data_IF_323139541758
#
_entry.id   IF_323139541758
#
_cell.length_a   1.000
_cell.length_b   1.000
_cell.length_c   1.000
_cell.angle_alpha   90.00
_cell.angle_beta   90.00
_cell.angle_gamma   90.00
#
_symmetry.space_group_name_H-M   'P 1'
#
loop_
_entity.id
_entity.type
_entity.pdbx_description
1 polymer ?
#
# COMPACT_ATOMS: atom_id res chain seq x y z
N UNK A 1 54.36 -57.15 30.27
CA UNK A 1 53.35 -57.62 30.01
C UNK A 1 51.79 -56.92 28.98
N UNK A 2 51.57 -57.15 28.34
CA UNK A 2 50.62 -57.75 27.41
C UNK A 2 49.25 -56.92 27.82
N UNK A 3 48.32 -56.57 27.50
CA UNK A 3 47.63 -56.61 26.27
C UNK A 3 46.40 -56.13 26.33
N UNK A 4 45.55 -55.25 25.53
CA UNK A 4 45.28 -55.53 24.17
C UNK A 4 44.00 -54.16 23.88
N UNK A 5 44.54 -54.20 22.42
CA UNK A 5 43.55 -53.86 21.70
C UNK A 5 41.96 -53.65 21.64
N UNK A 6 41.16 -52.97 21.55
CA UNK A 6 40.03 -52.70 20.92
C UNK A 6 39.67 -51.74 20.04
N UNK A 7 38.78 -51.86 18.76
CA UNK A 7 38.46 -50.97 18.21
C UNK A 7 36.99 -50.97 17.97
N UNK A 8 36.47 -50.41 18.01
CA UNK A 8 34.69 -50.22 17.61
C UNK A 8 34.52 -48.71 16.99
N UNK A 9 34.66 -49.20 15.58
CA UNK A 9 33.94 -48.36 14.77
C UNK A 9 32.54 -47.83 14.99
N UNK A 10 31.96 -46.50 14.78
CA UNK A 10 30.53 -45.86 15.00
C UNK A 10 30.70 -45.19 13.49
N UNK A 11 30.35 -45.25 12.60
CA UNK A 11 29.88 -44.36 11.59
C UNK A 11 29.15 -43.50 12.00
N UNK A 12 29.32 -42.20 12.54
CA UNK A 12 28.46 -40.77 12.50
C UNK A 12 28.17 -40.40 11.41
N UNK A 13 27.27 -40.48 10.80
CA UNK A 13 26.65 -39.89 9.51
C UNK A 13 26.37 -38.56 9.80
N UNK A 14 26.65 -37.27 9.54
CA UNK A 14 26.45 -36.07 9.82
C UNK A 14 26.13 -35.67 9.14
N UNK A 15 24.84 -35.20 9.10
CA UNK A 15 23.59 -34.55 8.80
C UNK A 15 24.11 -33.15 8.76
N UNK A 16 24.61 -32.41 7.45
CA UNK A 16 24.95 -31.27 7.40
C UNK A 16 23.45 -30.61 7.17
N UNK A 17 22.91 -30.22 8.20
CA UNK A 17 21.64 -28.57 8.03
C UNK A 17 22.67 -27.55 8.08
N UNK A 18 21.95 -27.79 6.21
CA UNK A 18 22.61 -26.25 5.35
C UNK A 18 20.92 -25.31 6.21
N UNK A 19 21.70 -24.91 7.39
CA UNK A 19 20.99 -23.56 7.10
C UNK A 19 21.08 -21.98 6.75
N UNK A 20 19.78 -21.98 5.81
CA UNK A 20 19.58 -21.18 4.99
C UNK A 20 19.71 -19.87 5.96
N UNK A 21 21.00 -19.49 6.57
CA UNK A 21 20.60 -17.74 6.97
C UNK A 21 20.20 -17.29 5.75
N UNK A 22 18.38 -16.97 5.75
CA UNK A 22 18.64 -15.34 5.28
C UNK A 22 18.95 -14.25 5.77
N UNK A 23 19.82 -13.72 4.47
CA UNK A 23 20.58 -12.57 5.21
C UNK A 23 19.34 -11.42 4.84
N UNK A 24 18.66 -11.07 6.08
CA UNK A 24 18.20 -10.19 6.19
C UNK A 24 18.95 -8.89 6.16
N UNK A 25 18.27 -7.55 5.30
CA UNK A 25 19.50 -6.31 5.23
C UNK A 25 19.93 -6.06 7.00
N UNK A 26 20.51 -6.06 7.55
CA UNK A 26 21.33 -5.87 8.43
C UNK A 26 21.38 -4.61 8.82
N UNK A 27 21.20 -3.78 8.01
CA UNK A 27 20.51 -1.95 8.06
C UNK A 27 19.70 -1.68 8.75
N UNK A 28 18.58 -2.21 8.96
CA UNK A 28 17.48 -1.91 9.38
C UNK A 28 17.54 -2.65 11.08
N UNK A 29 18.19 -4.05 11.52
CA UNK A 29 18.19 -3.89 12.87
C UNK A 29 19.15 -3.70 13.73
N UNK A 30 19.49 -2.44 13.49
CA UNK A 30 20.43 -1.49 14.37
C UNK A 30 20.30 -0.53 14.57
N UNK A 31 19.40 0.47 13.77
CA UNK A 31 18.74 1.91 14.04
C UNK A 31 18.18 2.03 14.91
N UNK A 32 18.33 1.20 16.44
CA UNK A 32 17.26 1.60 17.54
C UNK A 32 16.81 3.23 17.54
N UNK A 33 15.79 3.34 17.19
CA UNK A 33 15.05 4.91 17.44
C UNK A 33 15.50 5.46 18.34
N UNK A 34 15.75 6.83 18.65
CA UNK A 34 16.00 7.69 19.93
C UNK A 34 14.87 7.98 20.43
N UNK A 35 15.00 7.49 21.82
CA UNK A 35 13.62 7.48 22.24
C UNK A 35 12.85 8.95 22.89
N UNK A 36 13.93 10.30 22.40
CA UNK A 36 13.63 11.23 22.40
C UNK A 36 12.89 11.93 20.86
N UNK A 37 13.17 11.37 19.96
CA UNK A 37 12.60 11.53 19.04
C UNK A 37 10.87 10.96 18.85
N UNK A 38 10.91 9.46 19.11
CA UNK A 38 9.51 8.96 19.37
C UNK A 38 8.70 10.03 20.21
N UNK A 39 9.46 10.36 21.40
CA UNK A 39 8.25 11.45 22.40
C UNK A 39 8.40 12.68 21.44
N UNK A 40 9.05 13.11 20.85
CA UNK A 40 8.67 14.37 19.95
C UNK A 40 7.37 14.23 18.78
N UNK A 41 7.92 13.06 18.21
CA UNK A 41 6.89 12.20 17.06
C UNK A 41 5.28 12.42 17.43
N UNK A 42 5.10 11.75 18.68
CA UNK A 42 4.29 11.21 19.68
C UNK A 42 3.40 12.75 19.98
N UNK A 43 3.99 13.75 20.76
CA UNK A 43 3.82 15.36 20.99
C UNK A 43 3.18 15.39 19.52
N UNK A 44 3.73 15.58 18.32
CA UNK A 44 3.29 16.08 17.28
C UNK A 44 2.32 15.27 16.84
N UNK A 45 1.56 14.03 16.57
CA UNK A 45 0.44 13.05 17.20
C UNK A 45 -0.59 14.03 18.17
N UNK A 46 -0.34 13.77 18.90
CA UNK A 46 -1.27 14.69 19.78
C UNK A 46 -1.51 15.83 19.82
N UNK A 47 -1.42 16.49 19.20
CA UNK A 47 -1.40 17.93 18.61
C UNK A 47 -0.67 19.31 19.56
N UNK A 48 0.22 18.77 19.84
CA UNK A 48 1.73 19.78 20.61
C UNK A 48 2.64 19.35 19.88
N UNK A 49 2.36 20.13 18.66
CA UNK A 49 3.81 20.14 17.09
C UNK A 49 4.73 20.90 17.81
N UNK A 50 4.25 21.89 18.42
CA UNK A 50 5.68 22.77 18.83
C UNK A 50 6.43 22.63 19.87
N UNK A 51 6.01 21.61 21.15
CA UNK A 51 6.52 20.99 22.00
C UNK A 51 7.56 19.75 20.93
N UNK A 52 7.06 19.02 20.34
CA UNK A 52 7.61 18.31 19.52
C UNK A 52 8.84 18.95 18.62
N UNK A 53 8.37 19.81 18.11
CA UNK A 53 9.55 20.85 17.67
C UNK A 53 10.59 21.07 18.14
N UNK A 54 10.31 21.61 19.20
CA UNK A 54 11.26 22.06 20.23
C UNK A 54 12.62 20.99 20.82
N UNK A 55 11.79 19.59 20.85
CA UNK A 55 12.51 18.65 21.16
C UNK A 55 13.41 18.56 20.10
N UNK A 56 13.30 18.30 19.18
CA UNK A 56 13.80 17.81 17.58
C UNK A 56 14.85 18.92 17.22
N UNK A 57 14.88 20.53 17.28
CA UNK A 57 15.06 21.40 17.40
C UNK A 57 16.69 21.52 18.28
N UNK A 58 16.25 21.08 19.77
CA UNK A 58 17.13 20.79 20.57
C UNK A 58 18.56 19.97 20.65
N UNK A 59 17.39 18.89 20.39
CA UNK A 59 18.38 17.63 19.73
C UNK A 59 19.66 18.14 18.74
N UNK A 60 18.94 18.15 17.28
CA UNK A 60 19.89 18.90 16.31
C UNK A 60 20.92 19.87 16.77
N UNK A 61 20.77 20.48 17.56
CA UNK A 61 21.68 21.78 18.15
C UNK A 61 22.99 21.15 18.96
N UNK A 62 22.43 19.72 19.41
CA UNK A 62 23.70 19.18 20.49
C UNK A 62 24.42 17.99 19.69
N UNK A 63 23.51 17.30 18.79
CA UNK A 63 24.22 16.39 17.75
C UNK A 63 25.39 16.97 17.01
N UNK A 64 26.62 16.27 17.29
CA UNK A 64 27.12 16.32 15.82
C UNK A 64 26.98 15.88 14.44
N UNK A 65 27.07 16.26 13.13
CA UNK A 65 26.43 15.70 11.91
C UNK A 65 27.07 14.10 11.96
N UNK A 66 28.18 13.47 12.53
CA UNK A 66 28.79 12.54 12.29
C UNK A 66 27.91 11.22 13.67
N UNK A 67 27.04 11.79 14.10
CA UNK A 67 25.62 11.16 15.12
C UNK A 67 25.36 10.11 14.23
N UNK A 68 25.04 8.66 14.67
CA UNK A 68 24.39 7.93 13.94
C UNK A 68 23.09 8.32 14.06
N UNK A 69 22.92 9.03 15.30
CA UNK A 69 21.34 9.74 15.36
C UNK A 69 20.90 11.02 14.65
N UNK A 70 21.84 11.42 13.97
CA UNK A 70 21.72 13.17 13.41
C UNK A 70 21.06 12.81 12.33
N UNK A 71 20.91 12.18 11.54
CA UNK A 71 19.85 11.75 9.68
C UNK A 71 18.55 11.30 10.66
N UNK A 72 18.49 10.60 11.74
CA UNK A 72 17.50 10.37 11.64
C UNK A 72 16.29 11.50 12.80
N UNK A 73 17.39 12.74 13.44
CA UNK A 73 16.80 13.45 13.83
C UNK A 73 16.66 14.59 12.44
N UNK A 74 17.18 14.61 11.77
CA UNK A 74 16.32 15.17 10.39
C UNK A 74 15.56 14.65 10.22
N UNK A 75 15.11 13.24 9.68
CA UNK A 75 14.04 13.02 9.26
C UNK A 75 12.90 12.88 10.11
N UNK A 76 13.16 12.97 11.56
CA UNK A 76 11.88 13.47 12.26
C UNK A 76 11.35 14.92 12.29
N UNK A 77 12.76 15.99 11.95
CA UNK A 77 12.44 17.39 12.06
C UNK A 77 11.60 17.81 10.72
N UNK A 78 11.82 16.64 9.56
CA UNK A 78 10.92 16.60 8.48
C UNK A 78 9.63 16.46 8.33
N UNK A 79 9.47 15.72 9.17
CA UNK A 79 7.91 15.08 9.71
C UNK A 79 6.62 15.78 10.21
N UNK A 80 7.94 16.87 11.31
CA UNK A 80 7.23 17.91 11.79
C UNK A 80 7.45 19.07 11.42
N UNK A 81 7.93 19.35 10.36
CA UNK A 81 8.05 20.93 9.92
C UNK A 81 7.19 21.89 9.64
N UNK A 82 6.94 23.05 9.84
CA UNK A 82 5.81 23.75 9.35
C UNK A 82 5.43 24.17 7.90
N UNK A 83 6.60 23.68 7.00
CA UNK A 83 5.95 23.82 5.95
C UNK A 83 7.22 23.02 4.63
N UNK A 84 6.78 23.10 3.77
CA UNK A 84 7.45 22.12 2.41
C UNK A 84 8.63 22.71 2.57
N UNK A 85 9.45 24.22 2.33
CA UNK A 85 10.93 24.46 2.15
C UNK A 85 11.73 23.21 3.02
N UNK A 86 11.57 23.37 4.40
CA UNK A 86 11.83 22.65 5.54
C UNK A 86 12.05 21.68 5.73
N UNK A 87 10.69 20.71 5.06
CA UNK A 87 10.61 19.20 4.61
C UNK A 87 11.51 18.82 3.48
N UNK A 88 11.58 19.94 2.39
CA UNK A 88 12.61 19.29 1.13
C UNK A 88 13.87 19.26 1.37
N UNK A 89 14.13 20.47 2.30
CA UNK A 89 15.69 20.79 2.86
C UNK A 89 16.20 19.61 3.95
N UNK A 90 15.86 19.34 4.78
CA UNK A 90 16.18 18.12 6.05
C UNK A 90 15.99 16.92 4.98
N UNK A 91 14.81 16.67 4.05
CA UNK A 91 15.06 14.98 3.18
C UNK A 91 16.34 15.16 2.25
N UNK A 92 16.64 15.99 1.58
CA UNK A 92 17.28 16.06 0.82
C UNK A 92 18.91 16.52 1.34
N UNK A 93 18.84 16.89 2.49
CA UNK A 93 20.31 16.47 2.95
C UNK A 93 20.27 15.77 3.65
N UNK A 94 19.61 14.25 4.28
CA UNK A 94 19.45 12.78 4.06
C UNK A 94 20.16 12.54 3.35
N UNK A 95 19.29 12.37 1.82
CA UNK A 95 19.51 11.52 0.83
C UNK A 95 21.03 11.95 -0.09
N UNK A 96 21.72 13.16 0.54
CA UNK A 96 22.80 13.91 0.05
C UNK A 96 23.87 13.38 1.00
N UNK A 97 24.07 13.50 2.66
CA UNK A 97 24.78 13.64 2.87
C UNK A 97 25.14 11.87 3.75
N UNK A 98 23.92 11.37 3.72
CA UNK A 98 23.60 10.15 4.65
C UNK A 98 23.14 9.46 3.54
N UNK A 99 23.38 9.38 2.39
CA UNK A 99 22.61 8.38 1.46
C UNK A 99 22.89 6.78 1.46
N UNK A 100 24.13 6.29 2.21
CA UNK A 100 24.33 5.08 3.00
C UNK A 100 23.99 4.74 4.11
N UNK A 101 23.00 5.79 4.63
CA UNK A 101 22.55 5.13 5.89
C UNK A 101 21.27 4.82 5.74
N UNK A 102 20.57 4.02 6.79
CA UNK A 102 19.53 3.64 7.11
C UNK A 102 18.14 4.14 6.70
N UNK A 103 17.95 5.73 7.01
CA UNK A 103 17.00 6.59 6.48
C UNK A 103 16.78 6.99 5.17
N UNK A 104 17.80 7.07 4.12
CA UNK A 104 18.00 7.65 3.05
C UNK A 104 16.87 6.81 2.34
N UNK A 105 16.20 5.77 2.28
CA UNK A 105 15.02 5.51 1.86
C UNK A 105 13.50 6.23 2.04
N UNK A 106 13.85 6.05 3.47
CA UNK A 106 12.21 6.95 4.12
C UNK A 106 12.37 8.31 3.52
N UNK A 107 13.69 8.89 3.30
CA UNK A 107 13.63 10.25 3.06
C UNK A 107 13.40 10.26 1.55
N UNK A 108 13.86 9.73 0.68
CA UNK A 108 13.05 9.57 -0.56
C UNK A 108 11.89 9.14 -0.91
N UNK A 109 10.94 8.32 0.00
CA UNK A 109 9.92 8.13 -0.15
C UNK A 109 9.24 9.27 0.42
N UNK A 110 9.76 10.23 1.56
CA UNK A 110 8.76 11.41 1.85
C UNK A 110 9.01 12.21 1.10
N UNK A 111 10.24 12.79 0.21
CA UNK A 111 10.24 13.71 -1.20
C UNK A 111 9.33 12.97 -2.16
N UNK A 112 9.01 11.65 -2.61
CA UNK A 112 8.61 11.60 -3.50
C UNK A 112 6.84 12.07 -3.46
N UNK A 113 6.18 11.63 -2.11
CA UNK A 113 4.82 11.93 -1.72
C UNK A 113 5.15 13.69 -1.91
N UNK A 114 5.49 14.26 -1.28
CA UNK A 114 5.92 15.49 -1.28
C UNK A 114 5.37 16.68 -2.43
N UNK A 115 6.45 16.07 -3.24
CA UNK A 115 6.25 16.64 -4.39
C UNK A 115 5.27 16.47 -5.61
N UNK A 116 4.68 15.27 -4.98
CA UNK A 116 3.03 14.69 -5.55
C UNK A 116 2.36 15.47 -5.04
N UNK A 117 2.69 15.97 -4.03
CA UNK A 117 1.11 16.43 -2.88
C UNK A 117 1.69 18.05 -3.60
N UNK A 118 2.90 18.73 -3.92
CA UNK A 118 2.67 19.87 -4.32
C UNK A 118 2.75 19.77 -6.15
N UNK A 119 2.13 19.00 -6.49
CA UNK A 119 1.80 18.85 -7.80
C UNK A 119 2.97 18.41 -8.74
N UNK A 120 4.06 18.27 -8.31
CA UNK A 120 5.56 18.16 -9.65
C UNK A 120 5.72 16.86 -9.36
N UNK A 121 4.74 16.54 -11.02
CA UNK A 121 5.21 15.19 -11.33
C UNK A 121 6.38 14.35 -11.54
N UNK A 122 7.46 15.62 -12.34
CA UNK A 122 8.60 15.12 -12.52
C UNK A 122 9.66 15.10 -11.88
N UNK A 123 9.64 15.74 -10.79
CA UNK A 123 10.45 15.67 -9.31
C UNK A 123 9.96 14.56 -8.54
N UNK A 124 8.30 14.04 -8.16
CA UNK A 124 7.85 12.87 -8.19
C UNK A 124 8.09 11.52 -8.34
N UNK A 125 8.62 11.17 -9.96
CA UNK A 125 9.27 10.45 -10.70
C UNK A 125 10.94 9.90 -10.40
N UNK A 126 11.32 11.37 -10.53
CA UNK A 126 12.63 11.39 -10.02
C UNK A 126 12.74 10.92 -8.70
N UNK A 127 12.40 11.40 -7.89
CA UNK A 127 12.83 10.75 -6.21
C UNK A 127 12.38 9.54 -6.37
N UNK A 128 11.31 8.56 -6.83
CA UNK A 128 10.99 7.32 -6.60
C UNK A 128 11.60 6.71 -7.65
N UNK A 129 12.09 6.90 -8.88
CA UNK A 129 13.42 6.41 -9.12
C UNK A 129 14.91 6.30 -9.02
N UNK A 130 15.24 7.08 -8.02
CA UNK A 130 16.32 6.94 -7.52
C UNK A 130 16.46 6.28 -6.09
N UNK A 131 14.41 5.97 -5.61
CA UNK A 131 14.58 5.14 -4.42
C UNK A 131 14.50 3.53 -5.03
N UNK A 132 14.47 4.08 -6.23
CA UNK A 132 14.48 2.13 -6.89
C UNK A 132 15.87 1.42 -7.16
N UNK A 133 16.45 2.65 -7.76
CA UNK A 133 17.83 2.47 -7.89
C UNK A 133 18.88 2.39 -6.99
N UNK A 134 18.99 3.68 -6.22
CA UNK A 134 19.85 3.06 -5.02
C UNK A 134 19.14 2.20 -4.39
N UNK A 135 18.39 1.89 -3.61
CA UNK A 135 17.65 1.04 -2.55
C UNK A 135 16.94 -0.11 -3.10
N UNK A 136 17.59 -1.01 -4.10
CA UNK A 136 16.28 -2.04 -4.68
C UNK A 136 15.90 -3.33 -3.95
N UNK A 137 16.26 -3.19 -2.21
CA UNK A 137 16.07 -4.30 -1.78
C UNK A 137 14.91 -3.28 -0.02
N UNK A 138 14.60 -2.26 -0.53
CA UNK A 138 13.70 -1.31 0.28
C UNK A 138 12.25 -2.01 0.38
N UNK A 139 11.87 -2.67 1.33
CA UNK A 139 10.49 -2.23 1.81
C UNK A 139 9.83 -1.47 1.13
N UNK A 140 9.86 0.15 0.84
CA UNK A 140 9.37 0.92 0.59
C UNK A 140 9.07 1.26 -0.93
N UNK A 141 9.74 0.37 -1.37
CA UNK A 141 9.29 0.29 -3.21
C UNK A 141 7.70 0.43 -4.04
N UNK A 142 6.99 -0.04 -3.23
CA UNK A 142 5.81 -0.24 -3.48
C UNK A 142 5.15 0.55 -3.48
N UNK A 143 5.40 1.70 -2.66
CA UNK A 143 4.75 2.79 -1.87
C UNK A 143 5.45 4.42 -3.04
N UNK A 144 6.53 3.91 -2.87
CA UNK A 144 7.15 4.76 -4.19
C UNK A 144 6.72 5.04 -5.37
N UNK A 145 6.97 3.17 -5.93
CA UNK A 145 6.18 3.07 -7.57
C UNK A 145 4.58 3.55 -7.82
N UNK A 146 3.54 3.50 -6.76
CA UNK A 146 2.48 3.95 -6.23
C UNK A 146 2.66 5.56 -7.21
N UNK A 147 3.05 6.43 -5.90
CA UNK A 147 3.13 7.68 -6.46
C UNK A 147 3.11 8.14 -7.60
N UNK A 148 4.96 7.73 -7.64
CA UNK A 148 5.85 7.45 -9.56
C UNK A 148 4.31 7.59 -10.29
N UNK A 149 4.00 5.88 -10.15
CA UNK A 149 2.85 5.64 -11.35
C UNK A 149 1.41 6.54 -11.33
N UNK A 150 1.23 7.18 -10.33
CA UNK A 150 0.31 8.62 -10.24
C UNK A 150 0.74 9.57 -10.96
N UNK A 151 2.02 10.21 -11.04
CA UNK A 151 2.38 11.23 -11.49
C UNK A 151 2.75 11.18 -12.88
N UNK A 152 3.23 9.35 -13.68
CA UNK A 152 3.37 9.29 -14.94
C UNK A 152 1.98 9.24 -15.59
N UNK A 153 0.90 9.41 -14.66
CA UNK A 153 -0.34 9.42 -15.18
C UNK A 153 -1.11 10.54 -15.53
N UNK A 154 -0.46 11.55 -14.58
CA UNK A 154 -0.36 13.43 -15.02
C UNK A 154 0.28 13.42 -15.89
N UNK A 155 1.89 13.02 -16.33
CA UNK A 155 2.88 12.91 -17.32
C UNK A 155 2.11 12.24 -19.06
N UNK A 156 0.48 11.99 -19.11
CA UNK A 156 0.23 11.12 -19.55
C UNK A 156 0.79 10.11 -20.70
N UNK A 157 1.91 9.44 -19.88
CA UNK A 157 2.60 8.12 -19.69
C UNK A 157 2.10 7.16 -19.09
N UNK A 158 0.86 6.60 -19.90
CA UNK A 158 0.09 5.35 -19.51
C UNK A 158 0.72 4.27 -18.53
N UNK A 159 1.93 3.77 -20.21
CA UNK A 159 2.15 2.45 -19.93
C UNK A 159 3.47 2.11 -18.84
N UNK A 160 4.06 3.67 -18.76
CA UNK A 160 5.34 3.24 -17.13
C UNK A 160 4.25 3.63 -16.05
N UNK A 161 3.02 4.37 -16.29
CA UNK A 161 1.93 4.32 -15.23
C UNK A 161 1.84 2.96 -14.54
N UNK A 162 1.25 2.68 -15.73
CA UNK A 162 0.53 0.87 -15.51
C UNK A 162 1.95 0.11 -14.84
N UNK A 163 3.22 0.11 -15.24
CA UNK A 163 3.94 -1.03 -15.19
C UNK A 163 4.56 -0.91 -13.73
N UNK A 164 4.55 0.15 -12.84
CA UNK A 164 4.65 0.74 -11.81
C UNK A 164 3.32 0.32 -11.13
N UNK A 165 1.98 0.57 -11.45
CA UNK A 165 0.77 -0.34 -10.64
C UNK A 165 1.62 -1.20 -10.01
N UNK A 166 1.14 -2.29 -11.40
CA UNK A 166 1.67 -3.63 -10.98
C UNK A 166 2.77 -3.70 -10.10
N UNK A 167 3.91 -3.09 -10.41
CA UNK A 167 5.32 -3.36 -9.28
C UNK A 167 4.52 -3.16 -8.01
N UNK A 168 3.49 -1.93 -7.79
CA UNK A 168 3.32 -1.37 -6.34
C UNK A 168 2.54 -3.07 -5.54
N UNK A 169 1.41 -3.12 -6.89
CA UNK A 169 0.67 -4.31 -6.13
C UNK A 169 1.70 -5.68 -5.91
N UNK A 170 2.12 -6.19 -6.84
CA UNK A 170 3.44 -7.53 -6.86
C UNK A 170 4.05 -7.00 -5.20
N UNK A 171 4.51 -6.01 -4.64
CA UNK A 171 5.26 -6.06 -3.51
C UNK A 171 4.75 -5.55 -2.49
N UNK A 172 3.17 -5.17 -2.51
CA UNK A 172 2.61 -4.63 -1.28
C UNK A 172 2.10 -5.72 -0.29
N UNK A 173 2.52 -6.97 0.03
CA UNK A 173 3.09 -8.05 0.58
C UNK A 173 1.36 -7.71 1.75
N UNK A 174 1.28 -8.43 2.90
CA UNK A 174 -0.15 -7.96 3.20
C UNK A 174 -0.48 -7.14 3.90
N UNK A 175 -0.28 -5.95 2.98
CA UNK A 175 -0.91 -4.39 3.22
C UNK A 175 -2.44 -4.41 2.62
N UNK A 176 -3.81 -4.80 3.05
CA UNK A 176 -4.46 -4.87 2.51
C UNK A 176 -5.06 -3.29 2.04
N UNK A 177 -5.01 -2.45 3.30
CA UNK A 177 -5.23 -0.94 2.43
C UNK A 177 -4.82 -0.52 1.50
N UNK A 178 -3.27 -0.67 1.31
CA UNK A 178 -2.41 -0.19 0.40
C UNK A 178 -2.69 -0.94 -0.85
N UNK A 179 -2.78 -2.23 -0.82
CA UNK A 179 -3.31 -2.92 -2.27
C UNK A 179 -4.92 -2.59 -2.84
N UNK A 180 -6.04 -2.15 -1.94
CA UNK A 180 -6.89 -1.37 -2.50
C UNK A 180 -6.84 -0.01 -2.73
N UNK A 181 -5.92 0.91 -2.66
CA UNK A 181 -5.33 2.10 -3.17
C UNK A 181 -5.14 1.82 -4.31
N UNK A 182 -4.13 0.78 -4.30
CA UNK A 182 -3.23 0.52 -5.90
C UNK A 182 -3.90 -0.10 -6.97
N UNK A 183 -4.96 -0.85 -6.21
CA UNK A 183 -6.24 -1.61 -7.11
C UNK A 183 -7.20 -0.64 -7.63
N UNK A 184 -7.24 0.48 -7.48
CA UNK A 184 -7.95 1.42 -7.78
C UNK A 184 -7.48 1.89 -9.20
N UNK A 185 -6.34 1.97 -9.29
CA UNK A 185 -5.47 2.59 -10.30
C UNK A 185 -5.29 1.68 -11.60
N UNK A 186 -5.05 0.28 -10.74
CA UNK A 186 -5.41 -0.47 -11.88
C UNK A 186 -6.33 -1.05 -12.79
N UNK A 187 -7.38 -0.41 -12.59
CA UNK A 187 -8.42 -0.38 -13.60
C UNK A 187 -8.60 0.57 -14.46
N UNK A 188 -7.71 1.31 -14.23
CA UNK A 188 -7.05 2.32 -15.70
C UNK A 188 -6.44 1.65 -16.58
N UNK A 189 -5.31 0.43 -16.13
CA UNK A 189 -4.32 -0.27 -17.15
C UNK A 189 -5.41 -1.58 -17.95
N UNK A 190 -6.48 -1.88 -17.31
CA UNK A 190 -6.86 -2.22 -18.51
C UNK A 190 -6.90 -2.24 -19.75
N UNK A 191 -7.10 -2.57 -20.63
CA UNK A 191 -7.04 -2.09 -22.06
C UNK A 191 -8.27 -1.96 -22.55
N UNK A 192 -8.90 -0.87 -22.78
CA UNK A 192 -10.34 -0.60 -23.21
C UNK A 192 -11.54 -1.87 -24.31
N UNK A 193 -12.08 -2.31 -23.17
CA UNK A 193 -13.21 -3.57 -24.15
C UNK A 193 -13.95 -2.94 -25.17
N UNK A 194 -12.70 -3.44 -26.33
CA UNK A 194 -13.19 -2.99 -27.50
C UNK A 194 -14.88 -3.16 -27.96
N UNK A 195 -15.47 -2.59 -27.78
CA UNK A 195 -16.93 -3.12 -28.30
C UNK A 195 -16.84 -3.90 -29.23
N UNK A 196 -17.23 -4.90 -29.20
CA UNK A 196 -17.37 -5.92 -30.34
C UNK A 196 -19.08 -5.32 -31.05
N UNK A 197 -18.50 -4.98 -32.32
CA UNK A 197 -19.50 -4.41 -33.23
C UNK A 197 -19.98 -5.97 -33.08
N UNK A 198 -20.78 -6.23 -32.97
CA UNK A 198 -22.14 -6.70 -33.36
C UNK A 198 -22.65 -6.30 -34.36
N UNK A 199 -22.37 -7.25 -35.59
CA UNK A 199 -22.89 -7.35 -37.16
C UNK A 199 -23.94 -7.67 -36.88
N UNK A 200 -24.97 -6.36 -37.37
CA UNK A 200 -26.85 -7.09 -37.49
C UNK A 200 -26.94 -8.23 -38.42
N UNK A 201 -26.82 -9.65 -38.67
CA UNK A 201 -27.62 -10.20 -39.15
C UNK A 201 -28.61 -10.61 -38.96
N UNK A 202 -29.64 -10.29 -39.70
CA UNK A 202 -31.14 -10.74 -40.23
C UNK A 202 -32.31 -11.98 -39.71
N UNK A 203 -33.24 -11.90 -39.18
CA UNK A 203 -33.38 -12.70 -38.47
C UNK A 203 -33.56 -14.06 -39.87
N UNK A 204 -33.20 -15.24 -39.71
CA UNK A 204 -34.15 -16.53 -40.23
C UNK A 204 -34.54 -17.28 -39.31
N UNK A 205 -36.16 -17.29 -39.21
CA UNK A 205 -37.13 -18.53 -38.87
C UNK A 205 -36.97 -19.60 -38.93
N UNK A 206 -36.57 -20.19 -38.04
CA UNK A 206 -36.33 -22.05 -37.65
C UNK A 206 -36.78 -22.48 -36.47
N UNK A 207 -37.77 -22.97 -35.81
CA UNK A 207 -38.40 -23.53 -34.54
C UNK A 207 -37.73 -25.03 -34.25
N UNK A 208 -36.60 -25.14 -33.23
CA UNK A 208 -36.54 -26.31 -32.75
C UNK A 208 -36.58 -26.37 -31.34
N UNK A 209 -37.47 -27.10 -30.66
CA UNK A 209 -37.02 -27.12 -28.95
C UNK A 209 -36.18 -27.54 -28.53
N UNK A 210 -35.84 -27.02 -27.63
CA UNK A 210 -34.84 -27.69 -27.07
C UNK A 210 -34.70 -27.50 -25.46
N UNK A 211 -34.53 -28.80 -24.92
CA UNK A 211 -34.47 -28.69 -23.35
C UNK A 211 -34.22 -27.27 -22.15
N UNK A 212 -34.71 -27.45 -21.22
CA UNK A 212 -34.16 -26.61 -20.51
C UNK A 212 -32.96 -26.13 -20.21
N UNK A 213 -31.89 -25.44 -20.47
CA UNK A 213 -30.99 -25.28 -19.77
C UNK A 213 -30.99 -24.50 -18.58
N UNK A 214 -29.88 -25.04 -17.24
CA UNK A 214 -29.90 -24.35 -16.30
C UNK A 214 -29.56 -23.00 -16.55
N UNK A 215 -30.12 -21.81 -15.43
CA UNK A 215 -29.79 -19.67 -15.76
C UNK A 215 -28.09 -20.18 -15.71
N UNK A 216 -27.90 -19.45 -16.54
CA UNK A 216 -26.38 -19.02 -16.26
C UNK A 216 -26.23 -18.25 -14.61
N UNK A 217 -24.85 -18.52 -14.13
CA UNK A 217 -24.91 -17.99 -13.03
C UNK A 217 -24.58 -16.22 -13.15
N UNK A 218 -25.71 -15.68 -12.67
CA UNK A 218 -25.62 -14.55 -12.62
C UNK A 218 -24.80 -13.73 -12.11
N UNK A 219 -23.71 -13.21 -12.89
CA UNK A 219 -22.40 -12.24 -11.76
C UNK A 219 -23.37 -11.40 -11.04
N UNK A 220 -23.44 -10.97 -9.79
CA UNK A 220 -23.64 -10.49 -9.19
C UNK A 220 -22.78 -9.13 -8.53
N UNK A 221 -22.99 -7.56 -8.93
CA UNK A 221 -22.48 -6.26 -7.90
C UNK A 221 -23.04 -5.58 -6.84
N UNK A 222 -21.79 -5.90 -6.25
CA UNK A 222 -22.13 -5.31 -4.89
C UNK A 222 -21.45 -3.82 -4.52
N UNK A 223 -21.99 -3.16 -3.73
CA UNK A 223 -21.20 -1.63 -3.49
C UNK A 223 -20.55 -2.33 -1.73
N UNK A 224 -19.66 -2.49 -2.26
CA UNK A 224 -18.38 -2.30 -0.39
C UNK A 224 -18.26 -0.98 -0.28
N UNK A 225 -18.56 -0.72 1.26
CA UNK A 225 -18.46 0.82 1.80
C UNK A 225 -17.52 0.84 3.13
N UNK A 226 -16.97 -0.56 3.67
CA UNK A 226 -16.36 -0.94 4.75
C UNK A 226 -15.76 -2.32 5.04
N UNK A 227 -14.44 -2.61 5.55
CA UNK A 227 -13.46 -3.56 5.40
C UNK A 227 -12.81 -3.54 6.72
N UNK A 228 -12.77 -4.04 8.16
CA UNK A 228 -12.52 -3.40 9.16
C UNK A 228 -12.86 -4.98 9.59
N UNK A 229 -11.52 -4.98 10.90
CA UNK A 229 -11.73 -6.25 11.95
C UNK A 229 -12.30 -5.99 13.14
N UNK A 230 -12.62 -4.97 13.26
CA UNK A 230 -13.75 -4.26 14.54
C UNK A 230 -15.44 -4.49 14.53
N UNK A 231 -15.50 -5.24 14.76
CA UNK A 231 -17.45 -5.70 14.97
C UNK A 231 -17.88 -4.52 15.29
N UNK A 232 -17.71 -3.43 16.37
CA UNK A 232 -17.92 -1.93 16.89
C UNK A 232 -18.06 -1.28 15.73
N UNK A 233 -17.38 -1.06 14.72
CA UNK A 233 -17.31 -0.13 13.44
C UNK A 233 -18.04 -0.90 12.28
N UNK A 234 -18.57 -2.16 12.29
CA UNK A 234 -19.47 -2.99 11.39
C UNK A 234 -20.90 -2.55 11.80
N UNK A 235 -21.04 -2.23 12.90
CA UNK A 235 -22.52 -2.55 13.67
C UNK A 235 -23.05 -0.92 13.57
N UNK A 236 -22.19 0.12 13.80
CA UNK A 236 -21.93 1.75 13.66
C UNK A 236 -22.19 2.00 12.10
N UNK A 237 -21.39 1.69 11.02
CA UNK A 237 -21.09 1.53 9.53
C UNK A 237 -22.97 0.63 9.39
N UNK A 238 -23.86 -0.19 9.60
CA UNK A 238 -24.76 -0.82 9.82
C UNK A 238 -25.97 -0.18 9.78
N UNK A 239 -25.92 0.24 10.72
CA UNK A 239 -26.81 1.59 11.52
C UNK A 239 -26.53 2.48 10.66
N UNK A 240 -26.01 3.29 10.52
CA UNK A 240 -26.05 4.32 9.44
C UNK A 240 -26.58 4.30 8.27
N UNK A 241 -26.29 3.42 7.92
CA UNK A 241 -26.68 2.86 6.36
C UNK A 241 -28.25 2.54 6.39
N UNK A 242 -28.84 1.67 7.63
CA UNK A 242 -29.91 1.30 7.77
C UNK A 242 -31.08 3.04 7.64
N UNK A 243 -30.39 4.18 8.99
CA UNK A 243 -31.04 5.08 8.66
C UNK A 243 -31.18 5.98 7.40
N UNK A 244 -30.31 6.04 6.36
CA UNK A 244 -30.32 6.20 5.32
C UNK A 244 -31.21 5.66 4.22
N UNK A 245 -32.03 4.50 4.51
CA UNK A 245 -32.54 3.78 3.62
C UNK A 245 -31.91 2.85 2.81
N UNK A 246 -30.54 2.51 3.26
CA UNK A 246 -29.88 1.37 2.36
C UNK A 246 -29.81 -0.04 3.01
N UNK A 247 -30.12 -1.03 2.37
CA UNK A 247 -29.75 -2.57 2.31
C UNK A 247 -28.35 -2.57 2.95
N UNK A 248 -27.93 -2.88 3.89
CA UNK A 248 -26.35 -3.63 3.74
C UNK A 248 -26.25 -4.99 4.19
N UNK A 249 -25.24 -5.58 3.50
CA UNK A 249 -24.81 -6.94 4.59
C UNK A 249 -23.46 -7.02 4.85
N UNK A 250 -23.00 -7.99 5.87
CA UNK A 250 -22.12 -8.15 6.43
C UNK A 250 -21.48 -9.60 5.71
N UNK A 251 -20.11 -9.62 5.06
CA UNK A 251 -19.26 -10.48 4.69
C UNK A 251 -18.06 -10.20 5.47
N UNK A 252 -18.13 -11.99 5.82
CA UNK A 252 -16.45 -12.16 6.78
C UNK A 252 -15.65 -12.70 5.47
N UNK A 253 -14.28 -12.40 5.13
CA UNK A 253 -13.59 -13.50 4.25
C UNK A 253 -12.86 -13.93 5.17
N UNK A 254 -12.16 -14.91 4.75
CA UNK A 254 -11.06 -16.11 4.96
C UNK A 254 -9.60 -15.19 6.01
N UNK A 255 -9.76 -14.21 5.56
CA UNK A 255 -8.90 -13.40 6.69
C UNK A 255 -9.01 -12.75 7.50
N UNK A 256 -10.40 -12.67 8.06
CA UNK A 256 -10.82 -12.17 9.22
C UNK A 256 -11.57 -11.16 9.14
N UNK A 257 -11.73 -10.20 7.85
CA UNK A 257 -12.18 -9.03 7.81
C UNK A 257 -13.47 -9.19 7.51
N UNK A 258 -14.39 -8.22 7.99
CA UNK A 258 -16.10 -8.34 7.93
C UNK A 258 -16.04 -6.97 6.71
N UNK A 259 -16.75 -7.26 5.60
CA UNK A 259 -17.12 -6.16 4.66
C UNK A 259 -18.52 -6.23 4.70
N UNK A 260 -18.58 -4.66 4.92
CA UNK A 260 -20.00 -4.19 4.36
C UNK A 260 -20.14 -3.95 3.32
N UNK A 261 -21.66 -4.69 2.69
CA UNK A 261 -21.73 -4.49 0.87
C UNK A 261 -23.27 -3.92 0.78
N UNK A 262 -23.76 -3.06 0.47
CA UNK A 262 -24.54 -2.46 -0.25
C UNK A 262 -25.51 -2.84 -1.01
N UNK A 263 -26.70 -3.47 -1.36
CA UNK A 263 -27.31 -4.28 -2.60
C UNK A 263 -26.94 -5.08 -3.32
N UNK A 264 -27.80 -5.77 -4.10
CA UNK A 264 -27.30 -6.52 -5.55
C UNK A 264 -27.42 -5.95 -6.65
N UNK A 265 -26.67 -5.98 -7.02
CA UNK A 265 -27.24 -5.69 -8.67
C UNK A 265 -26.42 -6.24 -9.99
N UNK A 266 -27.48 -6.77 -10.97
CA UNK A 266 -26.95 -7.56 -11.78
C UNK A 266 -26.32 -6.98 -12.79
N UNK A 267 -26.01 -5.16 -12.85
CA UNK A 267 -25.30 -4.50 -13.78
C UNK A 267 -24.08 -3.93 -13.16
N UNK A 268 -23.20 -3.96 -13.55
CA UNK A 268 -22.15 -2.52 -13.10
C UNK A 268 -22.18 -1.30 -12.61
N UNK A 269 -23.05 -0.85 -14.31
CA UNK A 269 -23.97 0.46 -14.11
C UNK A 269 -24.79 0.73 -12.99
N UNK A 270 -25.75 -0.33 -12.44
CA UNK A 270 -26.33 0.03 -11.48
C UNK A 270 -25.65 -0.01 -10.35
N UNK A 271 -24.44 -0.91 -9.80
CA UNK A 271 -23.98 -1.11 -8.45
C UNK A 271 -23.32 0.75 -8.80
N UNK A 272 -22.36 1.33 -10.10
CA UNK A 272 -22.12 2.39 -10.05
C UNK A 272 -22.54 3.60 -9.78
N UNK A 273 -24.20 3.36 -9.90
CA UNK A 273 -24.95 4.38 -9.83
C UNK A 273 -25.58 4.59 -8.40
N UNK A 274 -25.29 2.98 -7.29
CA UNK A 274 -25.34 3.13 -6.22
C UNK A 274 -24.46 3.53 -5.75
N UNK A 275 -23.20 3.27 -6.05
CA UNK A 275 -22.02 4.25 -5.25
C UNK A 275 -21.98 5.61 -5.17
N UNK A 276 -22.31 6.09 -6.26
CA UNK A 276 -22.61 7.55 -6.50
C UNK A 276 -23.49 7.87 -5.64
N UNK A 277 -24.42 7.32 -5.53
CA UNK A 277 -25.57 8.10 -4.06
C UNK A 277 -25.15 7.78 -3.34
N UNK A 278 -24.24 6.57 -2.21
CA UNK A 278 -23.56 6.10 -1.41
C UNK A 278 -22.80 7.10 -0.82
N UNK A 279 -21.59 7.42 -2.23
CA UNK A 279 -20.64 8.63 -1.93
C UNK A 279 -21.14 9.64 -1.16
N UNK A 280 -22.67 10.12 -1.59
CA UNK A 280 -22.85 11.74 -1.52
C UNK A 280 -23.18 11.76 0.22
N UNK A 281 -24.30 10.72 0.14
CA UNK A 281 -24.86 10.23 1.55
C UNK A 281 -24.14 9.83 3.01
N UNK A 282 -23.35 9.10 2.69
CA UNK A 282 -22.69 8.41 3.73
C UNK A 282 -20.81 9.09 3.65
N UNK A 283 -20.62 9.80 2.92
CA UNK A 283 -19.01 9.76 2.62
C UNK A 283 -17.95 8.54 2.63
N UNK A 284 -16.94 8.61 2.54
CA UNK A 284 -15.73 7.59 2.30
C UNK A 284 -15.85 7.47 0.83
N UNK A 285 -14.90 6.25 1.15
CA UNK A 285 -14.88 5.77 -0.74
C UNK A 285 -15.34 4.60 -0.92
N UNK A 286 -16.95 4.49 -0.95
CA UNK A 286 -17.36 3.25 -1.60
C UNK A 286 -17.02 2.61 -2.84
N UNK A 287 -16.98 1.45 -3.02
CA UNK A 287 -16.47 0.86 -4.29
C UNK A 287 -17.06 -0.39 -4.50
N UNK A 288 -17.53 -0.44 -5.70
CA UNK A 288 -17.90 -1.81 -6.68
C UNK A 288 -17.26 -3.16 -6.46
N UNK A 289 -17.99 -4.22 -6.06
CA UNK A 289 -17.43 -5.57 -6.03
C UNK A 289 -17.97 -6.16 -6.83
N UNK A 290 -17.58 -7.17 -7.13
CA UNK A 290 -18.08 -8.90 -8.26
C UNK A 290 -18.51 -9.80 -6.94
N UNK A 291 -19.54 -10.40 -7.20
CA UNK A 291 -20.02 -11.46 -6.27
C UNK A 291 -20.19 -12.30 -7.18
N UNK A 292 -19.29 -13.67 -7.01
CA UNK A 292 -19.45 -15.48 -7.45
C UNK A 292 -21.39 -15.34 -7.29
#
# INVERSE_FOLDING_TARGET
>A
MKLAARRFGGLAVGTLALAFLTAQPLNRLTAQTDSRLIEALRLAQSGQVDSGRAIVRRLLATLSPSDSVFPQALLAAAKIAPDAQTVSSNLNRIVVEYGAGPWADDALLLLTQLYFAQRDPAQTVQAAERLNRDYPDSPLRPRANFSAARAYFELKNEARGCELIQNALDGAGDDVEFKNQVSFYAARCSPPSTPTTTTTSTPTTDTAAKAPQPPPTAHAYAVQVLAVKSAAQVDDMLTRLKVMGFEARVVRDSTGFFKVRVGRYITREEAQRAQRRLKQKVGGQPFVVDEP
#
